data_IF_127484498399
#
_entry.id   IF_127484498399
#
_cell.length_a   1.000
_cell.length_b   1.000
_cell.length_c   1.000
_cell.angle_alpha   90.00
_cell.angle_beta   90.00
_cell.angle_gamma   90.00
#
_symmetry.space_group_name_H-M   'P 1'
#
loop_
_entity.id
_entity.type
_entity.pdbx_description
1 polymer ?
#
# COMPACT_ATOMS: atom_id res chain seq x y z
N UNK A 1 -17.72 -15.75 4.12
CA UNK A 1 -16.43 -15.14 3.78
C UNK A 1 -16.02 -14.74 2.33
N UNK A 2 -16.77 -13.63 1.60
CA UNK A 2 -16.11 -13.24 0.63
C UNK A 2 -14.81 -12.79 0.36
N UNK A 3 -14.28 -13.72 -0.69
CA UNK A 3 -12.70 -12.71 -0.87
C UNK A 3 -12.72 -12.12 -1.52
N UNK A 4 -12.72 -10.52 -1.03
CA UNK A 4 -12.54 -9.40 -1.68
C UNK A 4 -11.13 -9.82 -2.76
N UNK A 5 -11.55 -9.84 -3.92
CA UNK A 5 -10.24 -10.01 -5.58
C UNK A 5 -9.76 -8.99 -5.42
N UNK A 6 -8.25 -9.01 -5.52
CA UNK A 6 -7.63 -7.98 -5.72
C UNK A 6 -7.85 -7.80 -7.57
N UNK A 7 -7.91 -6.25 -7.63
CA UNK A 7 -8.00 -5.97 -8.95
C UNK A 7 -7.03 -6.73 -10.16
N UNK A 8 -7.58 -7.44 -11.40
CA UNK A 8 -6.14 -8.27 -11.75
C UNK A 8 -5.34 -7.62 -12.27
N UNK A 9 -4.95 -6.05 -13.12
CA UNK A 9 -4.14 -5.36 -12.88
C UNK A 9 -3.03 -5.87 -11.62
N UNK A 10 -3.09 -5.63 -10.52
CA UNK A 10 -2.83 -6.05 -8.96
C UNK A 10 -1.83 -7.16 -9.07
N UNK A 11 -3.14 -8.18 -9.20
CA UNK A 11 -2.54 -9.72 -8.94
C UNK A 11 -1.52 -10.04 -10.14
N UNK A 12 -2.02 -9.53 -11.18
CA UNK A 12 -0.51 -9.58 -12.29
C UNK A 12 0.76 -8.87 -12.07
N UNK A 13 0.56 -8.11 -12.10
CA UNK A 13 1.80 -7.14 -10.91
C UNK A 13 2.58 -8.06 -10.08
N UNK A 14 1.75 -8.51 -8.77
CA UNK A 14 2.08 -9.43 -7.84
C UNK A 14 2.98 -10.57 -8.27
N UNK A 15 2.01 -11.63 -9.02
CA UNK A 15 2.66 -12.65 -9.94
C UNK A 15 3.69 -12.42 -10.86
N UNK A 16 4.63 -11.03 -11.32
CA UNK A 16 5.25 -10.90 -12.22
C UNK A 16 6.50 -10.26 -11.35
N UNK A 17 5.78 -10.21 -10.13
CA UNK A 17 7.79 -9.45 -9.18
C UNK A 17 8.02 -11.03 -8.84
N UNK A 18 9.51 -10.52 -9.22
CA UNK A 18 10.84 -11.44 -8.78
C UNK A 18 11.50 -10.72 -8.15
N UNK A 19 11.53 -11.17 -6.79
CA UNK A 19 12.54 -10.94 -5.46
C UNK A 19 14.12 -11.62 -5.75
N UNK A 20 15.06 -11.03 -5.69
CA UNK A 20 16.22 -11.71 -5.47
C UNK A 20 16.23 -12.97 -4.12
N UNK A 21 17.53 -13.29 -3.66
CA UNK A 21 17.20 -14.19 -2.57
C UNK A 21 17.23 -13.88 -1.11
N UNK A 22 18.28 -12.49 -1.51
CA UNK A 22 18.48 -11.62 -0.34
C UNK A 22 17.16 -10.93 0.68
N UNK A 23 16.72 -10.41 -0.49
CA UNK A 23 15.00 -9.67 -0.48
C UNK A 23 13.92 -10.65 0.44
N UNK A 24 14.22 -12.01 0.17
CA UNK A 24 13.00 -12.99 0.40
C UNK A 24 13.71 -13.56 1.74
N UNK A 25 15.04 -13.60 2.15
CA UNK A 25 15.62 -13.63 3.54
C UNK A 25 14.79 -12.65 4.59
N UNK A 26 15.39 -11.88 4.09
CA UNK A 26 15.13 -10.43 4.81
C UNK A 26 13.12 -10.32 5.10
N UNK A 27 12.57 -10.54 4.04
CA UNK A 27 10.96 -10.64 4.58
C UNK A 27 10.41 -11.28 5.48
N UNK A 28 11.33 -12.77 5.27
CA UNK A 28 11.28 -14.36 6.05
C UNK A 28 11.72 -13.88 7.63
N UNK A 29 12.68 -12.82 7.60
CA UNK A 29 13.01 -12.24 9.14
C UNK A 29 12.26 -11.27 9.83
N UNK A 30 11.63 -10.60 8.74
CA UNK A 30 10.98 -9.50 9.17
C UNK A 30 9.61 -10.04 9.71
N UNK A 31 9.11 -11.42 8.93
CA UNK A 31 7.96 -12.03 9.60
C UNK A 31 8.55 -12.90 10.96
N UNK A 32 9.36 -13.45 10.85
CA UNK A 32 9.59 -14.22 11.96
C UNK A 32 9.85 -13.22 13.36
N UNK A 33 10.14 -12.37 12.91
CA UNK A 33 10.32 -11.29 14.48
C UNK A 33 9.15 -10.49 14.38
N UNK A 34 8.38 -10.37 13.92
CA UNK A 34 7.47 -9.55 13.75
C UNK A 34 7.40 -8.19 13.66
N UNK A 35 8.82 -7.77 13.03
CA UNK A 35 9.08 -6.24 12.97
C UNK A 35 8.98 -5.48 11.29
N UNK A 36 8.65 -4.33 11.58
CA UNK A 36 8.39 -4.09 9.97
C UNK A 36 9.63 -4.35 9.37
N UNK A 37 9.70 -4.29 7.90
CA UNK A 37 10.54 -4.15 6.62
C UNK A 37 10.40 -2.40 6.08
N UNK A 38 11.10 -1.87 6.54
CA UNK A 38 11.35 -0.61 5.73
C UNK A 38 12.35 -0.86 4.31
N UNK A 39 11.79 -0.40 3.32
CA UNK A 39 12.24 -0.76 2.10
C UNK A 39 12.90 0.39 1.05
N UNK A 40 13.98 0.47 1.17
CA UNK A 40 14.40 1.94 0.54
C UNK A 40 14.92 1.84 -1.05
N UNK A 41 14.62 2.55 -2.03
CA UNK A 41 15.21 2.37 -3.18
C UNK A 41 14.60 3.88 -3.90
N UNK A 42 15.32 3.83 -5.28
CA UNK A 42 14.77 4.83 -6.33
C UNK A 42 13.16 4.72 -6.85
N UNK A 43 12.42 6.18 -7.29
CA UNK A 43 11.32 5.10 -8.01
C UNK A 43 10.58 4.24 -8.91
N UNK A 44 9.86 4.01 -8.91
CA UNK A 44 9.88 2.94 -9.80
C UNK A 44 10.94 1.11 -9.48
N UNK A 45 11.29 1.23 -9.04
CA UNK A 45 11.78 0.14 -8.35
C UNK A 45 11.04 -1.23 -7.93
N UNK A 46 10.02 -0.65 -7.93
CA UNK A 46 8.83 -2.04 -7.05
C UNK A 46 8.88 -2.55 -6.40
N UNK A 47 8.79 -1.10 -5.00
CA UNK A 47 9.01 -1.27 -3.63
C UNK A 47 7.41 -1.23 -2.93
N UNK A 48 6.75 -0.99 -3.77
CA UNK A 48 5.19 -1.36 -3.53
C UNK A 48 4.75 -2.41 -3.90
N UNK A 49 4.95 -3.21 -5.23
CA UNK A 49 4.98 -4.30 -5.40
C UNK A 49 5.35 -5.31 -4.25
N UNK A 50 6.06 -5.25 -4.05
CA UNK A 50 6.51 -6.28 -3.18
C UNK A 50 5.73 -6.54 -2.07
N UNK A 51 4.99 -5.66 -1.72
CA UNK A 51 3.76 -5.90 -0.61
C UNK A 51 2.41 -6.98 -1.21
N UNK A 52 2.69 -6.29 -2.51
CA UNK A 52 1.20 -7.44 -3.11
C UNK A 52 1.86 -8.47 -3.49
N UNK A 53 2.97 -8.77 -4.21
CA UNK A 53 3.81 -10.39 -4.26
C UNK A 53 3.72 -10.85 -2.58
N UNK A 54 3.85 -10.48 -1.45
CA UNK A 54 4.03 -10.90 -0.47
C UNK A 54 2.56 -11.94 0.11
N UNK A 55 1.52 -11.01 -0.53
CA UNK A 55 0.13 -10.95 -0.02
C UNK A 55 -0.15 -12.18 -1.04
N UNK A 56 -0.16 -12.58 -2.52
CA UNK A 56 -0.50 -13.27 -3.21
C UNK A 56 -0.09 -14.37 -3.17
N UNK A 57 1.58 -14.87 -2.60
CA UNK A 57 2.33 -15.85 -2.28
C UNK A 57 1.73 -16.33 -0.82
N UNK A 58 1.28 -16.01 0.22
CA UNK A 58 0.88 -16.13 0.80
C UNK A 58 -0.84 -16.12 1.51
N UNK A 59 -0.93 -15.86 0.49
CA UNK A 59 -2.85 -15.88 0.19
C UNK A 59 -3.40 -14.90 1.37
N UNK A 60 -2.89 -14.22 1.47
CA UNK A 60 -3.18 -12.59 2.72
C UNK A 60 -4.58 -12.02 2.30
N UNK A 61 -4.89 -12.10 0.97
CA UNK A 61 -6.00 -11.76 0.73
C UNK A 61 -5.29 -9.83 0.20
N UNK A 62 -6.61 -8.92 0.24
CA UNK A 62 -5.89 -7.66 -0.18
C UNK A 62 -4.66 -7.13 0.65
N UNK A 63 -3.97 -6.29 -0.05
CA UNK A 63 -3.22 -5.09 0.82
C UNK A 63 -4.24 -4.11 1.17
N UNK A 64 -3.64 -3.73 2.53
CA UNK A 64 -4.21 -3.02 3.00
C UNK A 64 -3.10 -1.80 3.15
N UNK A 65 -3.39 -1.11 2.14
CA UNK A 65 -2.68 0.38 1.60
C UNK A 65 -3.03 1.41 2.18
N UNK A 66 -1.67 1.87 2.66
CA UNK A 66 -1.76 3.79 3.00
C UNK A 66 -1.05 4.46 2.46
N UNK A 67 -1.35 5.34 1.55
CA UNK A 67 -0.21 6.14 1.01
C UNK A 67 0.25 7.85 2.12
N UNK A 68 1.11 7.58 1.88
CA UNK A 68 1.19 8.17 2.98
C UNK A 68 2.03 9.87 2.36
N UNK A 69 1.42 10.82 3.26
CA UNK A 69 1.76 12.73 2.84
C UNK A 69 1.90 13.21 3.96
N UNK A 70 2.41 14.71 3.47
CA UNK A 70 2.86 15.70 4.46
C UNK A 70 2.04 15.86 5.70
N UNK A 71 0.02 16.02 5.27
CA UNK A 71 -0.70 15.77 5.78
C UNK A 71 -1.65 14.44 6.57
N UNK A 72 -0.33 13.33 6.51
CA UNK A 72 -1.26 12.26 7.18
C UNK A 72 -1.08 12.34 8.92
N UNK A 73 -1.91 11.77 9.34
CA UNK A 73 -1.97 11.87 10.83
C UNK A 73 -2.30 10.62 10.98
N UNK A 74 -1.96 9.87 11.94
CA UNK A 74 -1.76 8.56 13.20
C UNK A 74 -2.97 7.77 13.10
N UNK A 75 -3.82 8.97 13.03
CA UNK A 75 -5.29 8.86 13.66
C UNK A 75 -6.19 8.17 12.23
N UNK A 76 -5.75 8.68 10.87
CA UNK A 76 -6.36 8.28 9.48
C UNK A 76 -5.81 6.99 9.59
N UNK A 77 -4.54 6.39 9.56
CA UNK A 77 -4.07 5.33 9.64
C UNK A 77 -5.31 3.72 10.58
N UNK A 78 -5.72 4.53 11.73
CA UNK A 78 -6.26 3.59 12.61
C UNK A 78 -7.44 3.54 12.72
N UNK A 79 -8.44 4.97 12.56
CA UNK A 79 -9.93 5.25 12.23
C UNK A 79 -10.24 6.73 12.18
N UNK A 80 -11.07 6.10 11.38
CA UNK A 80 -11.95 7.63 11.18
C UNK A 80 -13.22 8.01 11.96
N UNK A 81 -13.84 9.06 12.80
CA UNK A 81 -14.96 9.05 13.25
C UNK A 81 -15.54 10.54 12.38
N UNK A 82 -16.81 10.47 11.60
CA UNK A 82 -17.63 11.18 11.28
C UNK A 82 -18.49 11.72 11.71
N UNK A 83 -18.28 12.50 13.10
CA UNK A 83 -18.66 13.31 13.88
C UNK A 83 -20.25 14.30 13.24
N UNK A 84 -19.68 15.11 11.98
CA UNK A 84 -20.59 15.66 10.66
C UNK A 84 -21.62 14.77 10.41
N UNK A 85 -21.52 13.79 10.20
CA UNK A 85 -22.64 13.13 9.55
C UNK A 85 -23.81 12.53 10.37
N UNK A 86 -22.84 12.36 11.68
CA UNK A 86 -23.82 11.81 12.82
C UNK A 86 -24.87 12.70 13.03
N UNK A 87 -23.76 14.13 13.24
CA UNK A 87 -24.74 15.27 13.45
C UNK A 87 -25.98 15.74 12.76
N UNK A 88 -25.87 15.58 11.53
CA UNK A 88 -26.63 15.63 10.19
C UNK A 88 -27.82 14.88 10.31
N UNK A 89 -27.57 13.22 10.82
CA UNK A 89 -28.69 12.46 10.56
C UNK A 89 -29.52 12.27 11.93
N UNK A 90 -28.84 12.67 13.47
CA UNK A 90 -29.22 12.95 14.79
C UNK A 90 -30.67 14.31 14.71
N UNK A 91 -30.19 15.03 13.44
CA UNK A 91 -31.70 16.86 13.90
C UNK A 91 -32.85 16.21 13.31
N UNK A 92 -33.77 16.54 14.18
CA UNK A 92 -34.84 16.28 13.95
C UNK A 92 -35.84 16.71 13.33
N UNK A 93 -35.44 17.83 12.48
CA UNK A 93 -35.97 18.24 11.37
C UNK A 93 -35.90 17.79 9.98
N UNK A 94 -35.18 16.57 9.72
CA UNK A 94 -35.24 15.48 8.91
C UNK A 94 -35.67 14.46 9.61
N UNK A 95 -36.02 14.23 10.43
CA UNK A 95 -37.32 12.70 10.86
C UNK A 95 -38.36 12.45 10.28
N UNK A 96 -38.80 13.70 9.01
CA UNK A 96 -40.15 12.89 8.62
C UNK A 96 -40.09 11.69 7.96
N UNK A 97 -40.55 10.38 9.16
CA UNK A 97 -40.98 9.18 8.63
C UNK A 97 -40.05 7.93 8.38
N UNK A 98 -39.19 7.87 9.08
CA UNK A 98 -39.03 6.38 9.84
C UNK A 98 -37.94 6.11 10.88
N UNK A 99 -38.54 5.49 11.94
CA UNK A 99 -37.81 5.51 13.08
C UNK A 99 -38.00 3.65 12.49
N UNK A 100 -36.61 3.48 12.76
CA UNK A 100 -36.09 1.87 12.55
C UNK A 100 -35.96 1.23 14.17
N UNK A 101 -37.03 0.44 14.24
CA UNK A 101 -37.04 -0.14 15.71
C UNK A 101 -35.65 -0.19 16.49
N UNK A 102 -35.74 0.47 17.33
CA UNK A 102 -34.87 -0.28 19.18
C UNK A 102 -33.30 0.10 18.93
N UNK A 103 -32.97 0.44 17.93
CA UNK A 103 -31.29 1.08 18.18
C UNK A 103 -31.12 1.96 19.37
N UNK A 104 -30.47 1.36 20.83
CA UNK A 104 -30.23 2.72 21.07
C UNK A 104 -29.10 3.32 20.61
N UNK A 105 -29.18 5.12 21.22
CA UNK A 105 -28.43 6.08 20.68
C UNK A 105 -27.09 6.08 20.60
N UNK A 106 -26.34 4.87 21.55
CA UNK A 106 -25.21 4.48 21.61
C UNK A 106 -24.73 3.49 20.22
N UNK A 107 -25.64 2.61 20.06
CA UNK A 107 -25.26 1.77 18.57
C UNK A 107 -25.47 2.59 17.51
N UNK A 108 -25.68 4.03 17.60
CA UNK A 108 -25.47 5.02 16.35
C UNK A 108 -24.22 5.48 15.94
N UNK A 109 -23.21 5.28 17.06
CA UNK A 109 -21.59 6.22 17.38
C UNK A 109 -21.55 5.04 16.33
N UNK A 110 -21.28 3.57 16.32
CA UNK A 110 -20.32 2.76 15.77
C UNK A 110 -20.49 2.85 14.17
N UNK A 111 -21.87 3.09 13.55
CA UNK A 111 -22.05 3.44 11.78
C UNK A 111 -20.96 4.44 11.71
N UNK A 112 -20.55 5.62 12.15
CA UNK A 112 -20.06 6.54 11.79
C UNK A 112 -18.45 6.33 11.92
N UNK A 113 -18.21 4.96 12.43
CA UNK A 113 -16.32 4.59 12.94
C UNK A 113 -16.29 4.02 11.48
N UNK A 114 -15.48 3.95 10.70
CA UNK A 114 -14.14 2.89 9.88
C UNK A 114 -13.09 3.11 9.60
N UNK A 115 -12.80 2.10 10.53
CA UNK A 115 -11.33 2.19 10.41
C UNK A 115 -10.62 2.23 9.59
N UNK A 116 -9.18 2.44 9.61
CA UNK A 116 -8.39 2.62 8.65
C UNK A 116 -7.23 1.39 8.14
N UNK A 117 -6.59 1.34 7.32
CA UNK A 117 -5.67 0.36 6.59
C UNK A 117 -5.02 -0.24 7.79
N UNK A 118 -4.27 0.74 8.93
CA UNK A 118 -3.58 0.08 9.97
C UNK A 118 -4.53 -0.81 11.20
N UNK A 119 -5.63 0.08 11.53
CA UNK A 119 -6.48 -0.55 12.25
C UNK A 119 -7.15 -1.62 11.93
N UNK A 120 -7.58 -1.78 10.61
CA UNK A 120 -7.71 -2.98 10.22
C UNK A 120 -6.77 -3.87 10.03
N UNK A 121 -5.86 -3.69 9.90
CA UNK A 121 -4.23 -4.73 9.62
C UNK A 121 -4.41 -5.11 11.75
N UNK A 122 -4.90 -4.49 12.39
CA UNK A 122 -4.21 -4.98 14.02
C UNK A 122 -6.06 -5.60 14.40
N UNK A 123 -6.73 -5.93 13.40
CA UNK A 123 -7.98 -6.84 13.82
C UNK A 123 -7.73 -8.01 14.73
N UNK A 124 -8.57 -9.06 15.42
CA UNK A 124 -7.81 -9.98 16.18
C UNK A 124 -8.31 -11.17 15.22
N UNK A 125 -7.29 -11.52 14.47
CA UNK A 125 -7.48 -12.36 13.09
C UNK A 125 -6.50 -13.83 13.25
N UNK A 126 -7.20 -14.76 12.95
CA UNK A 126 -6.14 -16.09 13.17
C UNK A 126 -4.97 -16.09 12.03
N UNK A 127 -5.05 -15.33 11.41
CA UNK A 127 -3.78 -15.21 9.64
C UNK A 127 -3.80 -13.53 9.44
N UNK A 128 -2.22 -13.15 9.57
CA UNK A 128 -2.00 -11.67 9.81
C UNK A 128 -2.34 -11.26 8.04
N UNK A 129 -2.93 -9.62 8.10
CA UNK A 129 -2.70 -8.98 6.99
C UNK A 129 -1.64 -8.12 6.06
N UNK A 130 -1.58 -7.98 5.12
CA UNK A 130 -0.10 -7.40 4.86
C UNK A 130 -0.52 -5.50 4.61
N UNK A 131 0.06 -5.04 5.43
CA UNK A 131 0.13 -3.70 5.07
C UNK A 131 1.14 -2.94 5.02
N UNK A 132 0.96 -2.07 3.58
CA UNK A 132 1.76 -1.41 2.80
C UNK A 132 1.68 0.44 3.27
N UNK A 133 2.82 0.69 4.11
CA UNK A 133 2.91 1.98 4.13
C UNK A 133 3.86 2.85 3.70
N UNK A 134 3.01 3.70 2.02
CA UNK A 134 3.74 3.86 1.16
C UNK A 134 4.04 5.12 1.17
N UNK A 135 5.64 5.25 0.43
CA UNK A 135 5.92 6.56 1.00
C UNK A 135 6.44 7.24 2.25
N UNK A 136 6.90 6.71 3.28
CA UNK A 136 6.92 7.13 5.22
C UNK A 136 7.79 8.33 4.91
N UNK A 137 8.50 8.65 4.04
CA UNK A 137 9.36 9.92 3.86
C UNK A 137 8.78 11.45 3.46
N UNK A 138 7.51 10.81 3.25
CA UNK A 138 6.80 12.40 2.97
C UNK A 138 6.04 12.23 4.71
N UNK A 139 6.04 11.60 5.37
CA UNK A 139 5.43 12.12 6.63
C UNK A 139 6.21 13.28 7.25
N UNK A 140 5.96 13.83 8.61
CA UNK A 140 6.24 14.77 9.73
C UNK A 140 7.62 14.00 10.27
N UNK A 141 8.46 14.48 11.18
CA UNK A 141 9.30 14.15 11.50
C UNK A 141 9.09 13.10 12.52
N UNK A 142 7.87 12.98 13.49
CA UNK A 142 7.77 12.47 14.68
C UNK A 142 7.08 11.33 14.54
N UNK A 143 5.77 10.92 12.73
CA UNK A 143 5.05 10.28 12.84
C UNK A 143 5.87 8.66 12.94
N UNK A 144 6.76 8.37 12.29
CA UNK A 144 7.93 7.07 12.74
C UNK A 144 8.35 6.28 13.86
N UNK A 145 8.15 7.65 14.60
CA UNK A 145 8.25 7.01 16.33
C UNK A 145 6.90 6.84 16.88
N UNK A 146 5.90 7.56 16.38
CA UNK A 146 4.17 7.24 16.45
C UNK A 146 3.78 6.45 15.87
N UNK A 147 4.36 5.56 14.90
CA UNK A 147 3.74 4.63 14.41
C UNK A 147 4.56 3.24 15.35
N UNK A 148 5.56 3.89 15.18
CA UNK A 148 6.52 2.15 15.88
C UNK A 148 5.54 2.16 17.38
N UNK A 149 5.06 2.39 18.11
CA UNK A 149 4.20 2.74 19.52
C UNK A 149 3.02 2.00 19.28
N UNK A 150 2.24 2.12 18.12
CA UNK A 150 1.43 1.46 17.87
C UNK A 150 1.67 -0.17 17.58
N UNK A 151 2.27 -0.24 17.01
CA UNK A 151 3.35 -1.32 16.16
C UNK A 151 3.40 -2.52 17.22
N UNK A 152 4.46 -1.79 18.16
CA UNK A 152 4.76 -2.41 19.38
C UNK A 152 3.92 -2.61 20.31
N UNK A 153 2.32 -1.93 20.74
CA UNK A 153 1.95 -2.78 21.61
C UNK A 153 0.53 -3.55 20.43
N UNK A 154 0.66 -3.56 19.03
CA UNK A 154 -0.59 -4.11 18.55
C UNK A 154 -1.69 -4.04 18.87
N UNK A 155 -2.07 -2.74 19.39
CA UNK A 155 -3.46 -2.33 20.12
C UNK A 155 -3.55 -1.10 19.95
N UNK A 156 -4.56 -0.98 19.65
CA UNK A 156 -5.22 0.92 19.77
C UNK A 156 -6.58 0.72 20.45
N UNK A 157 -7.06 2.20 20.85
CA UNK A 157 -8.47 2.11 21.51
C UNK A 157 -9.28 3.01 20.46
N UNK A 158 -10.37 3.27 20.18
CA UNK A 158 -11.39 4.12 19.48
C UNK A 158 -12.19 4.82 20.56
N UNK A 159 -11.33 6.41 21.28
CA UNK A 159 -11.78 6.72 22.19
C UNK A 159 -13.42 7.15 22.03
N UNK A 160 -14.34 7.51 21.28
CA UNK A 160 -15.52 7.44 21.17
C UNK A 160 -16.27 6.29 21.22
N UNK A 161 -15.95 4.85 21.26
CA UNK A 161 -16.34 3.95 21.99
C UNK A 161 -16.30 3.75 23.02
N UNK A 162 -14.77 3.77 24.14
CA UNK A 162 -14.49 3.49 25.32
C UNK A 162 -15.44 4.56 26.05
N UNK A 163 -15.58 5.19 25.85
CA UNK A 163 -16.84 6.39 26.52
C UNK A 163 -17.80 5.53 26.57
N UNK A 164 -18.65 4.46 26.01
CA UNK A 164 -19.77 4.53 25.85
C UNK A 164 -20.14 2.88 26.88
N UNK A 165 -19.51 3.11 28.25
CA UNK A 165 -19.45 2.02 28.82
C UNK A 165 -20.63 0.73 29.06
N UNK A 166 -22.07 1.08 28.31
CA UNK A 166 -23.34 0.01 28.30
C UNK A 166 -22.91 -0.44 27.17
N UNK A 167 -21.32 -0.47 25.66
CA UNK A 167 -21.55 -1.27 25.34
C UNK A 167 -20.87 -2.76 24.80
N UNK A 168 -21.39 -3.40 25.24
CA UNK A 168 -20.19 -4.82 25.03
C UNK A 168 -19.15 -4.81 23.96
N UNK A 169 -20.18 -4.91 22.79
CA UNK A 169 -19.35 -4.82 21.38
C UNK A 169 -20.19 -4.43 20.85
N UNK A 170 -19.32 -3.58 19.38
CA UNK A 170 -20.05 -2.71 18.42
C UNK A 170 -19.33 -3.14 16.95
N UNK A 171 -20.32 -3.13 16.04
CA UNK A 171 -19.78 -3.57 14.94
C UNK A 171 -19.54 -2.30 13.67
N UNK A 172 -18.06 -1.72 13.47
CA UNK A 172 -17.71 -0.95 12.63
C UNK A 172 -17.17 -1.18 11.39
N UNK A 173 -17.19 -0.17 10.69
CA UNK A 173 -16.56 -0.28 9.37
C UNK A 173 -15.34 -0.70 9.12
N UNK A 174 -14.59 -1.39 7.97
CA UNK A 174 -13.03 -1.86 7.77
C UNK A 174 -12.91 -1.18 6.98
N UNK A 175 -11.36 -1.24 6.53
CA UNK A 175 -10.97 -0.49 5.17
C UNK A 175 -11.34 -1.13 4.02
N UNK A 176 -11.41 -2.63 4.14
CA UNK A 176 -12.02 -3.48 3.36
C UNK A 176 -12.84 -2.86 2.55
N UNK A 177 -13.43 -2.99 1.28
CA UNK A 177 -14.61 -3.10 0.63
C UNK A 177 -15.71 -3.88 1.44
N UNK A 178 -16.81 -2.96 1.90
CA UNK A 178 -18.25 -3.83 2.81
C UNK A 178 -17.74 -4.55 3.26
N UNK A 179 -16.34 -4.49 4.06
CA UNK A 179 -15.81 -5.36 5.61
C UNK A 179 -16.57 -4.71 6.71
N UNK A 180 -16.62 -5.02 7.67
CA UNK A 180 -17.39 -5.11 8.99
C UNK A 180 -16.16 -5.97 9.80
N UNK A 181 -16.18 -5.24 11.18
CA UNK A 181 -15.55 -6.05 12.18
C UNK A 181 -16.49 -5.77 13.99
N UNK A 182 -16.03 -5.99 14.51
CA UNK A 182 -16.34 -6.75 16.06
C UNK A 182 -15.31 -5.94 16.62
N UNK A 183 -15.76 -4.96 17.35
CA UNK A 183 -15.00 -3.93 18.62
C UNK A 183 -15.98 -4.54 20.23
N UNK A 184 -14.99 -4.87 20.93
CA UNK A 184 -15.53 -5.15 22.34
C UNK A 184 -14.72 -4.08 23.29
N UNK A 185 -15.74 -3.06 23.74
CA UNK A 185 -15.27 -1.87 24.84
C UNK A 185 -13.86 -0.87 24.08
N UNK A 186 -14.31 -0.61 22.96
CA UNK A 186 -14.02 0.04 21.77
C UNK A 186 -12.36 -0.10 21.83
N UNK A 187 -11.76 -1.12 22.02
CA UNK A 187 -10.43 -1.58 22.36
C UNK A 187 -10.14 -2.78 21.34
N UNK A 188 -9.20 -2.79 20.78
CA UNK A 188 -8.36 -3.06 19.46
C UNK A 188 -7.31 -3.82 19.86
N UNK A 189 -6.91 -5.15 19.54
CA UNK A 189 -5.64 -5.68 19.60
C UNK A 189 -5.50 -6.99 18.87
N UNK A 190 -4.38 -6.85 18.16
CA UNK A 190 -3.93 -8.10 17.31
C UNK A 190 -3.53 -9.60 17.75
N UNK A 191 -4.51 -10.58 17.24
CA UNK A 191 -3.69 -11.85 17.52
C UNK A 191 -2.78 -12.35 16.34
N UNK A 192 -3.09 -12.15 15.16
CA UNK A 192 -1.63 -12.73 14.50
C UNK A 192 -0.86 -10.58 13.94
N UNK A 193 0.46 -10.78 14.43
CA UNK A 193 1.10 -9.55 13.92
C UNK A 193 0.63 -9.71 12.74
N UNK A 194 0.21 -8.18 11.72
CA UNK A 194 0.46 -7.66 10.36
C UNK A 194 1.64 -7.83 9.45
N UNK A 195 1.73 -8.33 8.64
CA UNK A 195 3.17 -7.71 7.64
C UNK A 195 3.43 -6.58 7.41
N UNK A 196 4.16 -5.51 8.10
CA UNK A 196 4.01 -4.34 7.91
C UNK A 196 5.59 -4.37 6.80
N UNK A 197 5.24 -3.95 5.82
CA UNK A 197 6.26 -3.08 4.92
C UNK A 197 5.86 -1.30 4.55
N UNK A 198 7.11 -0.68 4.89
CA UNK A 198 7.01 0.53 4.52
C UNK A 198 8.06 0.81 3.89
N UNK A 199 7.82 1.78 2.47
CA UNK A 199 8.50 2.18 1.37
C UNK A 199 8.86 3.55 1.81
N UNK A 200 10.20 3.83 1.19
CA UNK A 200 10.60 5.15 0.86
C UNK A 200 11.63 5.30 -0.33
N UNK A 201 11.34 6.65 -0.69
CA UNK A 201 12.08 7.06 -1.83
C UNK A 201 13.86 7.39 -1.20
N UNK A 202 14.10 7.74 0.12
CA UNK A 202 15.07 8.46 0.85
C UNK A 202 15.17 9.76 1.04
N UNK A 203 14.15 10.68 0.40
CA UNK A 203 13.86 12.20 0.71
C UNK A 203 14.05 12.53 1.99
N UNK A 204 14.05 12.22 2.88
CA UNK A 204 14.18 12.11 4.56
C UNK A 204 14.81 11.03 5.04
N UNK A 205 15.95 11.54 6.06
CA UNK A 205 16.41 10.33 6.87
C UNK A 205 15.73 9.84 7.96
N UNK A 206 15.36 8.70 8.41
CA UNK A 206 14.69 8.82 9.29
C UNK A 206 14.89 8.43 11.13
N UNK A 207 14.79 8.89 12.00
CA UNK A 207 14.95 8.65 13.76
C UNK A 207 15.64 6.98 13.74
N UNK A 208 16.90 7.53 14.35
CA UNK A 208 17.72 6.28 14.78
C UNK A 208 17.11 5.27 15.26
N UNK A 209 16.18 6.12 16.48
CA UNK A 209 14.81 4.75 17.14
C UNK A 209 14.26 4.30 16.20
N UNK A 210 13.30 4.83 15.09
CA UNK A 210 13.21 4.08 14.11
C UNK A 210 13.54 2.89 13.43
N UNK A 211 14.65 3.55 12.97
CA UNK A 211 15.48 2.42 12.16
C UNK A 211 16.23 1.38 13.03
N UNK A 212 16.33 1.45 14.30
CA UNK A 212 16.64 0.55 15.14
C UNK A 212 15.94 -0.93 14.92
N UNK A 213 14.44 -0.84 14.87
CA UNK A 213 12.96 -1.34 15.15
C UNK A 213 12.73 -2.10 13.85
N UNK A 214 13.15 -1.17 12.55
CA UNK A 214 12.84 -1.84 11.29
C UNK A 214 13.90 -2.83 10.87
N UNK A 215 13.75 -3.91 10.04
CA UNK A 215 14.56 -4.57 9.07
C UNK A 215 14.36 -3.46 8.03
N UNK A 216 15.44 -3.41 7.33
CA UNK A 216 15.93 -2.75 6.17
C UNK A 216 16.47 -3.57 5.13
N UNK A 217 15.93 -2.72 4.29
CA UNK A 217 16.10 -3.57 2.72
C UNK A 217 16.13 -2.23 1.58
N UNK A 218 17.62 -2.22 0.70
CA UNK A 218 17.51 -1.30 -0.22
C UNK A 218 17.09 -1.75 -1.40
N UNK A 219 16.13 -1.73 -2.71
CA UNK A 219 16.11 -2.09 -3.60
C UNK A 219 17.25 -1.50 -4.47
N UNK A 220 17.95 -2.55 -4.91
CA UNK A 220 18.64 -1.35 -5.93
C UNK A 220 17.90 -1.48 -7.64
N UNK A 221 18.02 -0.49 -8.68
CA UNK A 221 17.89 -0.30 -10.07
C UNK A 221 18.06 -2.33 -10.57
N UNK A 222 17.14 -2.55 -11.21
CA UNK A 222 17.05 -4.39 -12.11
C UNK A 222 18.51 -4.19 -13.11
N UNK A 223 18.97 -5.33 -12.99
CA UNK A 223 19.50 -5.41 -14.16
C UNK A 223 19.62 -5.53 -15.30
N UNK A 224 20.04 -5.21 -16.43
CA UNK A 224 18.99 -5.66 -17.65
C UNK A 224 18.69 -6.97 -18.21
N UNK A 225 19.27 -8.13 -17.21
CA UNK A 225 18.63 -9.66 -17.81
C UNK A 225 17.34 -9.42 -16.94
N UNK A 226 17.32 -8.78 -15.62
CA UNK A 226 16.64 -8.66 -14.50
C UNK A 226 15.06 -7.93 -15.32
N UNK A 227 15.47 -6.55 -16.03
CA UNK A 227 14.23 -6.16 -16.67
C UNK A 227 13.80 -6.64 -17.75
N UNK A 228 14.68 -7.75 -18.84
CA UNK A 228 14.63 -8.44 -19.41
C UNK A 228 12.96 -9.48 -19.20
N UNK A 229 13.58 -10.04 -18.08
CA UNK A 229 13.01 -11.19 -17.39
C UNK A 229 11.31 -10.50 -16.91
N UNK A 230 12.06 -9.20 -16.61
CA UNK A 230 10.36 -8.46 -16.38
C UNK A 230 9.38 -8.73 -17.34
N UNK A 231 10.12 -7.61 -18.04
CA UNK A 231 8.94 -7.93 -19.78
C UNK A 231 8.86 -8.65 -20.29
N UNK A 232 9.69 -10.34 -19.96
CA UNK A 232 8.88 -11.37 -20.59
C UNK A 232 7.79 -12.08 -19.46
N UNK A 233 7.67 -11.64 -17.95
CA UNK A 233 6.88 -12.29 -17.63
C UNK A 233 5.35 -11.01 -17.55
N UNK A 234 5.65 -9.97 -17.61
CA UNK A 234 4.38 -9.36 -18.03
C UNK A 234 3.81 -9.29 -19.07
N UNK A 235 4.81 -8.90 -20.23
CA UNK A 235 4.09 -8.45 -21.66
C UNK A 235 4.06 -9.72 -22.43
N UNK A 236 4.92 -11.16 -22.61
CA UNK A 236 5.07 -12.24 -22.70
C UNK A 236 6.04 -12.16 -23.61
N UNK A 237 6.56 -13.46 -24.02
CA UNK A 237 7.70 -14.15 -24.90
C UNK A 237 7.56 -13.13 -26.34
N UNK A 238 6.36 -12.89 -26.80
CA UNK A 238 6.97 -12.24 -27.94
C UNK A 238 6.76 -10.64 -28.54
N UNK A 239 6.16 -10.26 -26.76
CA UNK A 239 6.77 -8.84 -26.91
C UNK A 239 8.24 -8.82 -26.22
N UNK A 240 8.91 -9.76 -25.46
CA UNK A 240 10.12 -9.65 -24.87
C UNK A 240 11.35 -9.73 -26.16
N UNK A 241 11.05 -10.36 -27.31
CA UNK A 241 11.80 -10.67 -28.19
C UNK A 241 11.81 -10.11 -29.11
N UNK A 242 10.31 -8.87 -29.42
CA UNK A 242 10.74 -7.54 -30.15
C UNK A 242 11.02 -6.46 -29.22
N UNK A 243 11.52 -6.59 -28.13
CA UNK A 243 12.13 -5.25 -27.12
C UNK A 243 13.34 -5.49 -26.53
N UNK A 244 13.94 -6.25 -27.18
CA UNK A 244 15.80 -5.98 -26.83
C UNK A 244 16.13 -4.63 -27.12
N UNK A 245 16.27 -4.08 -28.32
CA UNK A 245 16.74 -2.42 -28.40
C UNK A 245 16.01 -1.63 -27.43
N UNK A 246 14.75 -2.45 -26.90
CA UNK A 246 14.43 -0.97 -25.85
C UNK A 246 14.87 -0.83 -24.58
N UNK A 247 15.15 -2.17 -24.23
CA UNK A 247 15.98 -2.69 -23.15
C UNK A 247 17.12 -1.64 -22.87
N UNK A 248 18.11 -1.68 -24.13
CA UNK A 248 19.32 -1.77 -23.97
C UNK A 248 19.08 -0.16 -24.01
N UNK A 249 18.22 0.48 -24.65
CA UNK A 249 18.61 2.05 -24.77
C UNK A 249 17.91 2.09 -23.13
N UNK A 250 16.90 1.91 -22.65
CA UNK A 250 16.51 2.60 -21.46
C UNK A 250 17.55 2.11 -20.50
N UNK A 251 18.69 1.28 -20.16
CA UNK A 251 19.45 0.94 -19.63
C UNK A 251 20.69 1.68 -19.52
N UNK A 252 20.88 2.19 -21.07
CA UNK A 252 21.78 3.70 -21.12
C UNK A 252 21.26 4.68 -20.92
N UNK A 253 19.75 4.88 -20.65
CA UNK A 253 19.23 6.33 -20.46
C UNK A 253 18.85 6.14 -19.34
N UNK A 254 19.31 5.45 -18.09
CA UNK A 254 19.16 5.38 -16.99
C UNK A 254 20.20 5.62 -16.02
N UNK A 255 21.64 5.35 -16.93
CA UNK A 255 22.83 6.00 -15.97
C UNK A 255 22.65 7.63 -16.51
N UNK A 256 22.13 8.11 -16.73
CA UNK A 256 22.05 9.61 -17.11
C UNK A 256 20.80 10.03 -16.43
N UNK A 257 19.54 9.69 -16.33
CA UNK A 257 18.75 9.51 -15.89
C UNK A 257 17.76 9.11 -15.29
N UNK A 258 17.40 9.40 -14.11
CA UNK A 258 15.94 8.51 -13.23
C UNK A 258 14.94 8.00 -14.32
N UNK A 259 14.65 6.98 -14.13
CA UNK A 259 13.58 6.41 -15.31
C UNK A 259 13.26 5.27 -14.22
N UNK A 260 12.05 5.01 -14.30
CA UNK A 260 11.47 4.08 -13.52
C UNK A 260 11.02 2.99 -14.57
N UNK A 261 11.09 1.61 -14.09
CA UNK A 261 10.37 0.48 -14.86
C UNK A 261 9.37 -0.02 -15.34
N UNK A 262 8.49 0.82 -14.89
CA UNK A 262 6.77 1.33 -15.61
C UNK A 262 7.40 1.63 -17.00
N UNK A 263 7.81 2.95 -17.15
CA UNK A 263 8.07 3.86 -18.24
C UNK A 263 8.85 2.83 -19.14
N UNK A 264 9.58 1.50 -19.00
CA UNK A 264 9.93 0.69 -19.99
C UNK A 264 8.55 -0.25 -20.34
N UNK A 265 8.12 -0.90 -19.65
CA UNK A 265 7.25 -1.41 -19.38
C UNK A 265 6.16 -1.01 -20.45
N UNK A 266 5.47 0.42 -20.63
CA UNK A 266 5.11 0.89 -21.17
C UNK A 266 5.41 1.56 -22.91
N UNK A 267 6.67 1.57 -22.71
CA UNK A 267 7.05 1.61 -24.04
C UNK A 267 7.13 0.12 -25.11
N UNK A 268 7.75 -0.61 -24.36
CA UNK A 268 7.19 -1.98 -24.55
C UNK A 268 5.87 -2.63 -25.46
N UNK A 269 5.11 -2.22 -24.12
CA UNK A 269 3.32 -2.39 -24.38
C UNK A 269 3.56 -1.78 -25.87
N UNK A 270 3.79 -0.46 -25.84
CA UNK A 270 3.19 0.44 -26.87
C UNK A 270 4.07 -0.18 -28.09
N UNK A 271 5.10 -0.19 -28.56
CA UNK A 271 6.07 -0.42 -29.45
C UNK A 271 5.24 -2.49 -29.49
N UNK A 272 4.76 -2.98 -28.55
CA UNK A 272 4.12 -4.58 -29.14
C UNK A 272 3.03 -4.39 -29.54
N UNK A 273 2.34 -3.47 -29.14
CA UNK A 273 0.46 -3.55 -29.20
C UNK A 273 0.24 -3.14 -30.94
N UNK A 274 -0.11 -3.74 -31.98
CA UNK A 274 -0.32 -3.87 -33.18
C UNK A 274 -0.98 -2.60 -33.89
N UNK A 275 -1.25 -1.69 -33.10
CA UNK A 275 -1.06 -0.45 -33.26
C UNK A 275 -0.41 0.24 -33.61
N UNK A 276 0.56 -0.06 -34.71
CA UNK A 276 1.96 0.59 -34.74
C UNK A 276 1.82 1.67 -35.52
N UNK A 277 2.32 2.97 -35.31
CA UNK A 277 2.67 4.13 -35.64
C UNK A 277 4.10 3.98 -37.02
N UNK A 278 4.29 4.97 -37.52
CA UNK A 278 5.33 4.56 -38.38
C UNK A 278 6.49 4.79 -38.00
N UNK A 279 7.59 4.33 -38.12
CA UNK A 279 8.70 4.55 -37.61
C UNK A 279 9.25 5.56 -36.65
N UNK A 280 9.56 6.62 -37.19
CA UNK A 280 9.18 8.29 -36.80
C UNK A 280 8.70 8.46 -36.05
N UNK A 281 7.72 8.78 -36.02
CA UNK A 281 6.62 8.17 -34.81
C UNK A 281 6.79 7.67 -33.91
N UNK A 282 6.80 6.47 -33.94
CA UNK A 282 7.41 5.30 -32.82
C UNK A 282 8.33 5.80 -32.07
N UNK A 283 9.53 6.13 -32.37
CA UNK A 283 10.84 7.08 -32.07
C UNK A 283 10.47 7.75 -31.09
N UNK A 284 9.87 9.05 -31.51
CA UNK A 284 9.27 9.96 -31.02
C UNK A 284 8.32 10.04 -29.37
N UNK A 285 7.47 8.69 -29.65
CA UNK A 285 6.41 8.67 -28.37
C UNK A 285 7.34 7.80 -27.35
N UNK A 286 8.27 6.82 -28.04
CA UNK A 286 9.43 5.91 -27.17
C UNK A 286 10.01 7.16 -26.41
N UNK A 287 11.02 7.75 -26.99
CA UNK A 287 11.51 9.28 -26.26
C UNK A 287 10.80 10.04 -25.42
N UNK A 288 9.51 10.31 -25.48
CA UNK A 288 8.56 10.58 -24.61
C UNK A 288 8.01 10.09 -23.53
N UNK A 289 8.24 8.59 -23.46
CA UNK A 289 7.95 7.71 -22.45
C UNK A 289 9.59 7.64 -21.39
N UNK A 290 10.31 8.09 -22.31
CA UNK A 290 11.50 7.60 -21.19
C UNK A 290 12.44 9.07 -21.34
N UNK A 291 11.32 10.19 -20.80
CA UNK A 291 11.76 11.35 -20.35
C UNK A 291 11.88 10.90 -18.40
N UNK A 292 13.13 11.59 -18.19
CA UNK A 292 13.38 11.58 -16.84
C UNK A 292 12.41 12.34 -15.91
N UNK A 293 12.32 11.32 -14.50
CA UNK A 293 11.07 12.24 -13.74
C UNK A 293 11.71 13.72 -12.94
N UNK A 294 13.12 13.99 -13.30
CA UNK A 294 13.51 15.72 -12.91
C UNK A 294 13.31 16.46 -14.13
N UNK A 295 12.92 15.95 -15.26
CA UNK A 295 13.18 17.31 -16.02
C UNK A 295 11.42 17.64 -16.16
N UNK A 296 11.17 18.26 -15.32
CA UNK A 296 10.52 19.48 -15.62
C UNK A 296 11.09 20.48 -16.20
N UNK A 297 9.93 20.69 -17.56
CA UNK A 297 10.20 21.95 -18.63
C UNK A 297 11.45 22.66 -18.67
N UNK A 298 12.34 22.03 -20.02
CA UNK A 298 12.32 22.85 -20.64
C UNK A 298 11.24 22.89 -21.81
N UNK A 299 10.31 23.98 -22.10
CA UNK A 299 9.87 24.00 -23.05
C UNK A 299 9.63 25.24 -24.13
#
# INVERSE_FOLDING_TARGET
>A
MTETTLSSAAMQRAKAYLPDEELVDVVNIAMLLRRPLLVTGKPGTGKSTLAHSIAFELKLGPVLHWPITSRSQMQDGLYRYDGIERLQQTNPQRREGKVPGGTTMEADVANFIRLGPLGTALLPRNRPRVLLIDELDKSDTDFPNDLLNVLEEGQFEISELSRLATLETVRVLTHDLDGWAHVAHGSLRCNAFPIVIITSNGEREFPPAFLRRCLRHTITPPSATKLARIVATQLGDDAFQNAGDLVDEFVDLRERVDLATDQLLNAVYFATSGRQPDPATRKRMVAKLFRGLGSAAES
#
